data_IF_319248298464
#
_entry.id   IF_319248298464
#
_cell.length_a   1.000
_cell.length_b   1.000
_cell.length_c   1.000
_cell.angle_alpha   90.00
_cell.angle_beta   90.00
_cell.angle_gamma   90.00
#
_symmetry.space_group_name_H-M   'P 1'
#
loop_
_entity.id
_entity.type
_entity.pdbx_description
1 polymer ?
#
# COMPACT_ATOMS: atom_id res chain seq x y z
N UNK A 1 -45.03 -23.42 -29.27
CA UNK A 1 -44.54 -23.50 -28.39
C UNK A 1 -42.90 -24.15 -28.23
N UNK A 2 -41.87 -23.26 -27.72
CA UNK A 2 -40.96 -23.18 -28.08
C UNK A 2 -40.32 -24.28 -26.72
N UNK A 3 -39.67 -25.76 -27.52
CA UNK A 3 -39.56 -26.44 -26.64
C UNK A 3 -37.60 -25.83 -25.94
N UNK A 4 -37.26 -25.06 -26.21
CA UNK A 4 -36.59 -24.26 -26.13
C UNK A 4 -36.02 -23.59 -25.25
N UNK A 5 -37.16 -22.61 -25.12
CA UNK A 5 -37.43 -22.03 -23.97
C UNK A 5 -37.44 -22.52 -22.63
N UNK A 6 -38.57 -23.55 -22.43
CA UNK A 6 -38.85 -24.49 -21.81
C UNK A 6 -37.52 -25.35 -20.86
N UNK A 7 -36.39 -25.46 -21.88
CA UNK A 7 -35.62 -26.45 -21.56
C UNK A 7 -34.38 -25.35 -21.05
N UNK A 8 -34.27 -24.29 -21.29
CA UNK A 8 -33.56 -23.12 -20.65
C UNK A 8 -33.92 -23.05 -19.17
N UNK A 9 -35.28 -22.55 -19.02
CA UNK A 9 -36.01 -22.39 -17.82
C UNK A 9 -35.55 -23.84 -16.94
N UNK A 10 -36.05 -24.84 -16.98
CA UNK A 10 -35.82 -26.25 -16.44
C UNK A 10 -34.48 -25.81 -16.10
N UNK A 11 -33.42 -26.01 -16.75
CA UNK A 11 -31.98 -26.42 -16.71
C UNK A 11 -31.49 -24.47 -15.25
N UNK A 12 -32.27 -23.77 -15.82
CA UNK A 12 -31.88 -22.28 -14.58
C UNK A 12 -32.60 -23.04 -13.53
N UNK A 13 -33.70 -23.50 -13.07
CA UNK A 13 -34.65 -23.79 -12.16
C UNK A 13 -33.49 -24.97 -11.23
N UNK A 14 -33.34 -25.75 -12.66
CA UNK A 14 -32.29 -27.23 -11.70
C UNK A 14 -30.76 -26.58 -11.14
N UNK A 15 -30.39 -25.52 -11.72
CA UNK A 15 -28.85 -24.33 -11.24
C UNK A 15 -29.07 -23.81 -10.21
N UNK A 16 -30.28 -23.23 -9.98
CA UNK A 16 -30.83 -22.32 -8.69
C UNK A 16 -31.26 -23.02 -7.76
N UNK A 17 -31.37 -24.20 -7.85
CA UNK A 17 -32.11 -25.53 -6.63
C UNK A 17 -31.00 -26.22 -6.06
N UNK A 18 -29.91 -26.52 -7.09
CA UNK A 18 -28.48 -27.33 -6.98
C UNK A 18 -27.93 -26.07 -6.04
N UNK A 19 -27.62 -24.81 -6.60
CA UNK A 19 -27.12 -23.34 -5.62
C UNK A 19 -27.58 -23.41 -4.20
N UNK A 20 -29.19 -23.20 -4.03
CA UNK A 20 -29.67 -23.28 -2.77
C UNK A 20 -29.69 -24.40 -1.47
N UNK A 21 -29.40 -25.65 -2.32
CA UNK A 21 -29.40 -26.59 -1.93
C UNK A 21 -27.28 -26.58 -0.75
N UNK A 22 -26.33 -26.68 -1.90
CA UNK A 22 -25.45 -26.44 -1.59
C UNK A 22 -25.13 -25.30 -0.48
N UNK A 23 -25.55 -23.72 -1.07
CA UNK A 23 -25.77 -22.89 -0.38
C UNK A 23 -26.14 -23.45 1.59
N UNK A 24 -27.11 -24.53 1.85
CA UNK A 24 -27.75 -24.77 2.41
C UNK A 24 -26.93 -25.56 3.40
N UNK A 25 -26.51 -26.61 2.67
CA UNK A 25 -25.39 -27.84 3.33
C UNK A 25 -24.49 -27.09 3.83
N UNK A 26 -24.04 -25.99 3.32
CA UNK A 26 -22.57 -25.08 3.87
C UNK A 26 -22.84 -24.27 4.76
N UNK A 27 -24.14 -23.88 4.52
CA UNK A 27 -24.14 -23.16 6.15
C UNK A 27 -24.33 -24.17 7.48
N UNK A 28 -25.19 -25.08 7.26
CA UNK A 28 -25.62 -26.14 8.47
C UNK A 28 -23.87 -26.45 8.43
N UNK A 29 -22.89 -26.43 7.66
CA UNK A 29 -21.99 -27.08 8.46
C UNK A 29 -20.89 -26.07 8.82
N UNK A 30 -20.78 -24.77 8.61
CA UNK A 30 -20.21 -23.42 9.70
C UNK A 30 -21.09 -23.86 10.61
N UNK A 31 -22.46 -23.73 10.65
CA UNK A 31 -23.21 -23.91 12.44
C UNK A 31 -22.68 -24.58 13.28
N UNK A 32 -22.72 -25.90 12.46
CA UNK A 32 -21.65 -27.44 13.07
C UNK A 32 -20.78 -27.77 13.43
N UNK A 33 -19.57 -26.59 12.78
CA UNK A 33 -18.19 -26.87 13.11
C UNK A 33 -17.51 -26.70 14.56
N UNK A 34 -18.01 -26.47 15.19
CA UNK A 34 -17.91 -26.67 16.96
C UNK A 34 -17.61 -27.61 17.25
N UNK A 35 -18.94 -28.53 16.60
CA UNK A 35 -19.22 -30.02 17.19
C UNK A 35 -18.16 -30.90 16.44
N UNK A 36 -17.97 -30.88 15.13
CA UNK A 36 -16.88 -31.36 14.17
C UNK A 36 -15.76 -31.43 15.11
N UNK A 37 -15.26 -30.18 14.92
CA UNK A 37 -13.98 -30.04 15.47
C UNK A 37 -13.61 -30.67 17.49
N UNK A 38 -14.33 -30.50 18.16
CA UNK A 38 -15.07 -31.24 19.95
C UNK A 38 -15.12 -32.88 19.07
N UNK A 39 -15.82 -33.35 18.37
CA UNK A 39 -15.77 -34.96 18.45
C UNK A 39 -14.15 -35.59 17.59
N UNK A 40 -13.64 -34.71 16.99
CA UNK A 40 -11.91 -35.33 16.53
C UNK A 40 -11.04 -34.87 17.69
N UNK A 41 -11.37 -34.04 18.63
CA UNK A 41 -10.29 -33.96 19.71
C UNK A 41 -10.49 -34.74 20.72
N UNK A 42 -11.41 -35.58 21.06
CA UNK A 42 -11.99 -36.76 21.99
C UNK A 42 -10.89 -37.54 21.80
N UNK A 43 -9.74 -37.69 21.51
CA UNK A 43 -8.69 -38.38 21.39
C UNK A 43 -7.52 -38.41 22.35
N UNK A 44 -7.70 -36.90 22.86
CA UNK A 44 -6.67 -36.37 23.76
C UNK A 44 -7.14 -36.61 25.21
N UNK A 45 -6.62 -37.28 26.24
CA UNK A 45 -7.15 -37.32 27.99
C UNK A 45 -6.95 -36.56 29.03
N UNK A 46 -7.25 -35.35 28.14
CA UNK A 46 -6.38 -34.16 29.10
C UNK A 46 -8.27 -33.40 29.19
N UNK A 47 -8.96 -33.77 30.33
CA UNK A 47 -10.22 -32.80 30.57
C UNK A 47 -9.91 -31.37 30.76
N UNK A 48 -9.14 -31.08 31.26
CA UNK A 48 -8.96 -29.88 31.53
C UNK A 48 -8.47 -28.74 30.49
N UNK A 49 -7.52 -29.51 29.67
CA UNK A 49 -7.25 -28.63 28.33
C UNK A 49 -8.31 -29.02 27.49
N UNK A 50 -9.50 -29.84 27.14
CA UNK A 50 -10.51 -29.89 26.55
C UNK A 50 -11.90 -29.04 27.28
N UNK A 51 -12.09 -28.48 28.14
CA UNK A 51 -12.87 -27.74 28.60
C UNK A 51 -12.59 -26.19 28.52
N UNK A 52 -10.97 -25.71 28.67
CA UNK A 52 -10.74 -24.50 28.26
C UNK A 52 -10.75 -24.42 26.73
N UNK A 53 -10.57 -25.07 26.19
CA UNK A 53 -10.56 -24.77 24.72
C UNK A 53 -12.08 -24.80 24.08
N UNK A 54 -12.86 -25.80 24.75
CA UNK A 54 -14.18 -25.37 24.11
C UNK A 54 -14.88 -24.00 24.87
N UNK A 55 -15.01 -23.72 26.32
CA UNK A 55 -15.24 -22.36 26.60
C UNK A 55 -14.83 -21.22 25.90
N UNK A 56 -13.58 -21.50 25.16
CA UNK A 56 -12.97 -20.34 24.20
C UNK A 56 -13.28 -20.46 22.61
N UNK A 57 -13.28 -21.55 22.49
CA UNK A 57 -14.22 -21.42 21.56
C UNK A 57 -15.27 -21.51 20.67
N UNK A 58 -16.15 -21.68 22.01
CA UNK A 58 -17.81 -21.54 22.04
C UNK A 58 -18.00 -19.61 22.70
N UNK A 59 -16.79 -19.07 23.52
CA UNK A 59 -16.93 -17.40 23.47
C UNK A 59 -16.77 -16.75 22.13
N UNK A 60 -16.14 -17.57 21.42
CA UNK A 60 -15.50 -16.78 19.98
C UNK A 60 -15.93 -17.28 18.81
N UNK A 61 -17.04 -18.44 18.88
CA UNK A 61 -18.14 -19.11 17.69
C UNK A 61 -18.46 -17.66 17.29
N UNK A 62 -19.07 -17.03 17.57
CA UNK A 62 -20.23 -15.73 17.12
C UNK A 62 -19.53 -14.58 16.58
N UNK A 63 -17.99 -14.49 16.64
CA UNK A 63 -17.43 -13.79 16.23
C UNK A 63 -15.98 -14.02 14.91
N UNK A 64 -16.66 -15.37 14.53
CA UNK A 64 -16.26 -15.85 13.82
C UNK A 64 -17.35 -16.80 12.61
N UNK A 65 -18.90 -16.98 13.08
CA UNK A 65 -19.96 -17.46 12.22
C UNK A 65 -20.51 -15.91 11.62
N UNK A 66 -20.36 -15.22 12.68
CA UNK A 66 -21.53 -13.86 12.11
C UNK A 66 -20.63 -12.80 11.53
N UNK A 67 -19.43 -13.01 11.42
CA UNK A 67 -18.38 -12.07 10.60
C UNK A 67 -18.88 -12.09 8.64
N UNK A 68 -19.43 -11.12 8.32
CA UNK A 68 -19.62 -11.17 7.28
C UNK A 68 -18.59 -11.19 5.84
N UNK A 69 -19.17 -12.04 5.15
CA UNK A 69 -18.59 -12.83 3.93
C UNK A 69 -17.34 -12.47 3.33
N UNK A 70 -17.18 -11.53 3.56
CA UNK A 70 -16.01 -9.95 3.53
C UNK A 70 -14.74 -10.16 4.34
N UNK A 71 -13.93 -10.77 4.86
CA UNK A 71 -13.20 -11.28 6.12
C UNK A 71 -12.67 -12.44 5.47
N UNK A 72 -11.49 -12.60 5.24
CA UNK A 72 -10.41 -13.50 5.00
C UNK A 72 -9.78 -13.43 6.47
N UNK A 73 -9.26 -14.28 7.30
CA UNK A 73 -8.73 -14.37 7.94
C UNK A 73 -7.08 -13.85 7.76
N UNK A 74 -6.48 -12.53 8.23
CA UNK A 74 -5.71 -12.56 7.96
C UNK A 74 -4.51 -13.32 9.07
N UNK A 75 -3.04 -13.14 8.44
CA UNK A 75 -2.40 -14.35 9.39
C UNK A 75 -2.16 -13.52 10.52
N UNK A 76 -2.01 -12.60 10.82
CA UNK A 76 -1.98 -11.76 12.26
C UNK A 76 -3.77 -12.16 13.22
N UNK A 77 -4.42 -11.41 12.51
CA UNK A 77 -6.05 -11.95 12.90
C UNK A 77 -5.77 -13.46 13.94
N UNK A 78 -5.37 -14.52 12.94
CA UNK A 78 -5.15 -15.60 13.33
C UNK A 78 -4.15 -16.30 14.51
N UNK A 79 -2.72 -15.73 13.87
CA UNK A 79 -2.06 -15.87 15.03
C UNK A 79 -2.38 -14.81 16.39
N UNK A 80 -3.12 -13.77 16.80
CA UNK A 80 -3.83 -13.09 17.96
C UNK A 80 -4.66 -13.73 18.35
N UNK A 81 -5.83 -14.29 17.74
CA UNK A 81 -6.47 -15.33 18.23
C UNK A 81 -6.11 -16.62 19.39
N UNK A 82 -5.02 -17.01 18.51
CA UNK A 82 -4.22 -18.10 18.98
C UNK A 82 -3.18 -17.58 20.62
N UNK A 83 -2.64 -16.64 20.15
CA UNK A 83 -1.80 -16.06 21.57
C UNK A 83 -2.43 -15.92 22.34
N UNK A 84 -3.83 -15.22 21.76
CA UNK A 84 -5.18 -15.00 23.27
C UNK A 84 -5.54 -15.92 23.98
N UNK A 85 -5.21 -16.83 23.45
CA UNK A 85 -6.06 -17.95 24.54
C UNK A 85 -4.76 -18.47 25.50
N UNK A 86 -3.57 -18.58 25.07
CA UNK A 86 -2.47 -18.52 26.24
C UNK A 86 -2.18 -17.27 26.72
N UNK A 87 -2.25 -16.02 26.99
CA UNK A 87 -2.60 -15.24 27.53
C UNK A 87 -3.31 -15.07 28.58
N UNK A 88 -4.59 -16.26 28.20
CA UNK A 88 -5.44 -15.78 29.29
C UNK A 88 -5.68 -17.38 30.22
N UNK A 89 -4.78 -18.18 29.50
CA UNK A 89 -4.40 -19.69 30.31
C UNK A 89 -2.78 -20.08 30.25
N UNK A 90 -2.14 -19.06 30.94
CA UNK A 90 -0.52 -19.17 31.15
C UNK A 90 -0.39 -20.57 31.18
N UNK A 91 -1.06 -21.34 32.08
CA UNK A 91 -0.65 -22.72 32.46
C UNK A 91 -0.79 -23.43 31.13
N UNK A 92 -1.37 -23.67 30.40
CA UNK A 92 -1.41 -24.51 28.68
C UNK A 92 -0.59 -24.02 28.10
N UNK A 93 0.35 -23.04 28.27
CA UNK A 93 1.68 -23.22 26.87
C UNK A 93 2.48 -24.05 27.12
N UNK A 94 2.24 -24.87 27.98
CA UNK A 94 3.37 -26.68 27.74
C UNK A 94 2.20 -27.62 26.89
N UNK A 95 1.09 -27.00 26.80
CA UNK A 95 0.25 -27.97 25.43
C UNK A 95 0.32 -26.82 24.14
N UNK A 96 0.94 -25.61 24.12
CA UNK A 96 1.15 -24.73 23.08
C UNK A 96 0.92 -25.42 21.50
N UNK A 97 2.05 -26.39 21.14
CA UNK A 97 1.91 -27.00 19.79
C UNK A 97 0.52 -27.09 19.53
N UNK A 98 0.02 -28.82 20.39
CA UNK A 98 -1.06 -29.31 20.54
C UNK A 98 -2.42 -28.46 20.18
N UNK A 99 -2.47 -26.79 21.09
CA UNK A 99 -3.61 -25.85 21.34
C UNK A 99 -3.46 -25.06 20.18
N UNK A 100 -2.44 -25.02 19.42
CA UNK A 100 -2.14 -24.25 18.27
C UNK A 100 -2.94 -25.02 17.01
N UNK A 101 -2.09 -26.15 16.88
CA UNK A 101 -2.47 -26.77 15.80
C UNK A 101 -4.15 -26.43 15.65
N UNK A 102 -4.62 -27.13 16.55
CA UNK A 102 -6.44 -27.51 16.96
C UNK A 102 -6.96 -26.27 16.71
N UNK A 103 -6.78 -25.28 16.84
CA UNK A 103 -7.47 -23.75 16.87
C UNK A 103 -6.98 -22.87 15.26
N UNK A 104 -6.00 -23.44 14.75
CA UNK A 104 -5.73 -23.33 13.64
C UNK A 104 -6.18 -24.23 12.65
N UNK A 105 -6.44 -25.51 12.63
CA UNK A 105 -7.60 -26.61 12.05
C UNK A 105 -9.11 -25.96 12.47
N UNK A 106 -9.22 -25.58 13.46
CA UNK A 106 -10.48 -24.58 13.43
C UNK A 106 -10.87 -23.37 12.73
N UNK A 107 -10.32 -22.18 12.39
CA UNK A 107 -9.94 -21.71 11.74
C UNK A 107 -10.12 -21.76 10.75
N UNK A 108 -9.14 -22.33 9.87
CA UNK A 108 -8.84 -23.21 8.92
C UNK A 108 -10.23 -23.33 8.12
N UNK A 109 -10.72 -24.70 8.96
CA UNK A 109 -12.26 -25.00 8.36
C UNK A 109 -13.42 -24.03 7.98
N UNK A 110 -13.17 -23.14 8.94
CA UNK A 110 -14.41 -22.27 9.03
C UNK A 110 -14.51 -21.21 7.62
N UNK A 111 -12.97 -21.37 7.96
CA UNK A 111 -12.07 -20.47 5.90
C UNK A 111 -12.80 -21.11 5.43
N UNK A 112 -12.30 -22.38 5.01
CA UNK A 112 -12.88 -23.19 3.83
C UNK A 112 -14.30 -23.20 3.51
N UNK A 113 -15.04 -23.55 4.69
CA UNK A 113 -16.45 -23.86 4.23
C UNK A 113 -17.27 -22.57 4.26
N UNK A 114 -16.66 -21.05 4.59
CA UNK A 114 -16.86 -19.91 4.21
C UNK A 114 -17.03 -19.54 2.64
N UNK A 115 -15.23 -20.06 2.18
CA UNK A 115 -15.31 -19.43 0.75
C UNK A 115 -15.76 -20.52 -0.20
N UNK A 116 -17.00 -21.67 0.29
CA UNK A 116 -17.42 -22.20 -0.71
C UNK A 116 -18.89 -21.63 -0.64
N UNK A 117 -19.25 -20.22 -0.11
CA UNK A 117 -20.71 -19.54 -0.10
C UNK A 117 -20.14 -18.71 -0.96
N UNK A 118 -18.97 -18.56 -1.05
CA UNK A 118 -18.32 -17.09 -1.98
C UNK A 118 -18.98 -17.47 -3.47
N UNK A 119 -19.24 -16.19 -4.26
CA UNK A 119 -19.35 -15.97 -5.60
C UNK A 119 -17.79 -16.63 -5.67
N UNK A 120 -17.76 -16.46 -7.30
CA UNK A 120 -16.31 -16.48 -8.33
C UNK A 120 -15.91 -14.96 -8.32
N UNK A 121 -16.53 -14.20 -8.88
CA UNK A 121 -15.76 -12.27 -8.23
C UNK A 121 -15.31 -12.14 -6.76
N UNK A 122 -16.03 -12.56 -6.10
CA UNK A 122 -15.57 -12.79 -4.45
C UNK A 122 -14.46 -13.49 -4.27
N UNK A 123 -14.20 -14.78 -4.65
CA UNK A 123 -13.26 -16.15 -4.48
C UNK A 123 -12.07 -15.19 -5.08
N UNK A 124 -12.32 -13.96 -6.28
CA UNK A 124 -11.29 -13.42 -6.67
C UNK A 124 -10.93 -12.02 -5.97
N UNK A 125 -11.40 -12.05 -5.28
CA UNK A 125 -10.98 -10.73 -4.63
C UNK A 125 -10.12 -10.80 -3.65
N UNK A 126 -10.94 -12.41 -2.74
CA UNK A 126 -10.20 -12.70 -1.70
C UNK A 126 -8.63 -13.41 -2.15
N UNK A 127 -8.60 -13.80 -2.95
CA UNK A 127 -7.38 -14.08 -3.92
C UNK A 127 -6.19 -12.91 -3.71
N UNK A 128 -6.88 -11.58 -4.44
CA UNK A 128 -6.23 -10.62 -4.86
C UNK A 128 -5.42 -10.13 -3.33
N UNK A 129 -6.52 -9.93 -2.61
CA UNK A 129 -6.62 -9.38 -0.71
C UNK A 129 -5.14 -9.95 -0.08
N UNK A 130 -5.29 -11.47 -0.56
CA UNK A 130 -4.37 -12.09 0.27
C UNK A 130 -2.94 -12.47 -0.82
N UNK A 131 -3.10 -12.30 -1.97
CA UNK A 131 -1.52 -11.73 -2.53
C UNK A 131 -1.20 -10.51 -2.38
N UNK A 132 -2.01 -9.08 -1.94
CA UNK A 132 -1.22 -8.00 -1.64
C UNK A 132 -1.09 -7.86 -0.19
N UNK A 133 -1.57 -9.10 0.76
CA UNK A 133 -1.59 -9.18 2.23
C UNK A 133 0.15 -9.48 2.58
N UNK A 134 0.39 -10.79 1.59
CA UNK A 134 1.31 -11.00 1.39
C UNK A 134 2.70 -10.57 0.91
N UNK A 135 2.35 -9.12 -0.12
CA UNK A 135 3.19 -8.20 -0.85
C UNK A 135 3.53 -7.64 0.73
N UNK A 136 2.48 -7.41 1.39
CA UNK A 136 2.91 -6.47 2.39
C UNK A 136 3.50 -6.53 3.62
N UNK A 137 3.23 -7.67 3.90
CA UNK A 137 3.97 -8.52 4.83
C UNK A 137 5.39 -8.89 4.21
N UNK A 138 5.95 -8.81 3.54
CA UNK A 138 7.14 -9.48 2.57
C UNK A 138 7.77 -7.80 2.84
N UNK A 139 7.20 -6.92 2.75
CA UNK A 139 7.83 -5.24 2.90
C UNK A 139 8.08 -5.17 4.23
N UNK A 140 6.99 -5.44 5.25
CA UNK A 140 7.20 -5.53 6.65
C UNK A 140 8.29 -6.32 6.96
N UNK A 141 8.33 -7.20 6.87
CA UNK A 141 9.97 -8.18 7.27
C UNK A 141 10.81 -7.64 6.60
N UNK A 142 10.59 -6.62 5.12
CA UNK A 142 11.74 -6.29 4.93
C UNK A 142 12.64 -5.14 5.43
N UNK A 143 11.47 -4.03 6.06
CA UNK A 143 11.17 -3.27 6.85
C UNK A 143 12.35 -3.59 8.25
N UNK A 144 11.24 -4.84 9.21
CA UNK A 144 12.14 -5.54 10.13
C UNK A 144 13.47 -5.91 10.03
N UNK A 145 13.76 -6.32 9.07
CA UNK A 145 15.16 -6.78 8.73
C UNK A 145 16.27 -5.33 8.55
N UNK A 146 15.69 -4.43 8.15
CA UNK A 146 16.56 -3.17 7.67
C UNK A 146 16.21 -2.39 9.14
N UNK A 147 15.46 -2.58 10.14
CA UNK A 147 15.49 -2.30 11.35
C UNK A 147 16.42 -2.94 12.20
N UNK A 148 16.68 -4.72 12.52
CA UNK A 148 17.42 -4.93 12.72
C UNK A 148 18.70 -4.57 12.46
N UNK A 149 18.77 -4.48 11.27
CA UNK A 149 20.48 -4.04 10.44
C UNK A 149 20.92 -2.76 10.99
N UNK A 150 19.40 -1.53 11.00
CA UNK A 150 20.33 -0.68 11.65
C UNK A 150 20.35 -0.61 13.55
N UNK A 151 19.79 -1.66 14.00
CA UNK A 151 20.15 -1.62 16.02
C UNK A 151 21.53 -2.54 15.52
N UNK A 152 21.43 -3.26 14.45
CA UNK A 152 23.19 -4.06 14.62
C UNK A 152 24.15 -2.99 14.41
N UNK A 153 23.99 -2.17 13.39
CA UNK A 153 25.15 -1.10 12.87
C UNK A 153 25.06 0.22 14.28
N UNK A 154 23.98 0.46 15.03
CA UNK A 154 23.99 1.01 16.09
C UNK A 154 24.65 0.17 17.45
N UNK A 155 24.06 -1.25 17.74
CA UNK A 155 25.01 -1.92 18.46
C UNK A 155 26.82 -1.99 18.69
N UNK A 156 27.23 -2.09 16.93
CA UNK A 156 28.75 -2.24 16.30
C UNK A 156 29.19 -0.83 16.76
N UNK A 157 28.53 0.33 17.10
CA UNK A 157 29.00 1.47 16.83
C UNK A 157 29.82 1.76 18.62
N UNK A 158 29.34 0.98 19.06
CA UNK A 158 29.22 1.35 20.75
C UNK A 158 30.69 0.42 21.25
N UNK A 159 30.90 -0.75 19.95
CA UNK A 159 31.93 -1.66 20.62
C UNK A 159 33.02 -0.84 19.75
N UNK A 160 33.12 -0.44 18.45
CA UNK A 160 34.16 0.58 17.88
C UNK A 160 34.71 2.05 18.32
N UNK A 161 33.88 2.34 19.28
CA UNK A 161 34.15 3.43 19.82
C UNK A 161 35.34 2.87 20.74
N UNK A 162 35.71 2.04 21.00
CA UNK A 162 37.06 1.57 21.97
C UNK A 162 38.59 1.10 21.19
N UNK A 163 38.32 0.94 19.90
CA UNK A 163 39.14 0.54 18.77
C UNK A 163 39.41 1.64 17.92
N UNK A 164 38.37 2.91 17.69
CA UNK A 164 39.44 4.07 16.94
C UNK A 164 40.47 5.13 17.62
N UNK A 165 41.33 4.50 18.70
CA UNK A 165 42.35 5.70 19.30
C UNK A 165 43.18 6.29 18.06
N UNK A 166 43.23 5.08 16.59
CA UNK A 166 44.49 5.40 15.35
C UNK A 166 44.25 5.15 13.96
N UNK A 167 43.17 5.87 13.65
CA UNK A 167 43.09 6.12 12.31
C UNK A 167 42.49 7.74 12.50
N UNK A 168 42.44 8.87 11.49
CA UNK A 168 42.15 9.75 10.85
C UNK A 168 40.67 9.69 10.58
N UNK A 169 40.03 10.51 11.86
CA UNK A 169 38.92 10.36 11.72
C UNK A 169 38.63 11.08 10.11
N UNK A 170 38.52 12.30 9.65
CA UNK A 170 38.44 12.55 8.35
C UNK A 170 38.86 11.73 6.87
N UNK A 171 38.72 10.79 7.34
CA UNK A 171 39.01 10.12 6.59
C UNK A 171 37.98 8.58 6.51
N UNK A 172 37.16 8.90 7.22
CA UNK A 172 36.33 7.34 7.67
C UNK A 172 35.30 7.36 7.19
N UNK A 173 35.25 6.46 6.12
CA UNK A 173 34.42 6.12 4.53
C UNK A 173 32.79 7.05 4.84
N UNK A 174 31.92 6.52 6.32
CA UNK A 174 30.96 6.77 6.73
C UNK A 174 29.97 7.87 6.64
N UNK A 175 30.98 8.87 7.46
CA UNK A 175 29.99 10.21 7.37
C UNK A 175 29.77 10.40 5.88
N UNK A 176 31.23 10.57 5.30
CA UNK A 176 30.40 10.97 3.11
C UNK A 176 30.06 10.12 2.64
N UNK A 177 30.06 8.92 2.94
CA UNK A 177 28.79 7.62 2.19
C UNK A 177 27.30 8.17 2.59
N UNK A 178 27.24 8.26 3.61
CA UNK A 178 25.66 8.62 4.13
C UNK A 178 25.79 9.73 3.67
N UNK A 179 26.21 11.37 4.12
CA UNK A 179 25.47 12.71 3.46
C UNK A 179 25.73 12.33 1.75
N UNK A 180 26.29 12.05 1.07
CA UNK A 180 26.48 11.94 -0.71
C UNK A 180 24.96 11.10 -0.78
N UNK A 181 25.22 9.88 -0.21
CA UNK A 181 24.61 8.94 -0.56
C UNK A 181 22.82 9.65 -0.38
N UNK A 182 22.67 10.30 0.47
CA UNK A 182 21.45 11.01 1.09
C UNK A 182 21.43 11.93 0.12
N UNK A 183 21.98 12.83 -0.28
CA UNK A 183 21.89 13.80 -1.06
C UNK A 183 21.75 13.38 -2.66
N UNK A 184 21.88 12.59 -3.29
CA UNK A 184 21.82 11.62 -4.26
C UNK A 184 20.53 10.78 -4.50
N UNK A 185 19.83 10.22 -3.28
CA UNK A 185 18.34 9.99 -3.20
C UNK A 185 17.25 10.68 -3.18
N UNK A 186 18.16 12.05 -2.55
CA UNK A 186 16.70 13.04 -2.67
C UNK A 186 16.81 14.00 -3.81
N UNK A 187 17.46 14.07 -4.76
CA UNK A 187 17.48 14.34 -6.07
C UNK A 187 16.88 13.50 -6.99
N UNK A 188 17.20 12.14 -6.84
CA UNK A 188 16.85 10.89 -7.57
C UNK A 188 14.99 11.31 -7.31
N UNK A 189 14.58 11.22 -6.21
CA UNK A 189 13.63 11.27 -6.01
C UNK A 189 12.95 12.51 -6.28
N UNK A 190 13.51 13.73 -6.22
CA UNK A 190 12.95 14.98 -6.89
C UNK A 190 12.65 14.84 -8.31
N UNK A 191 13.42 14.47 -8.97
CA UNK A 191 13.65 14.06 -10.47
C UNK A 191 12.13 12.69 -10.47
N UNK A 192 12.24 12.07 -10.14
CA UNK A 192 11.43 11.26 -10.45
C UNK A 192 9.72 11.40 -10.12
N UNK A 193 9.55 12.19 -9.68
CA UNK A 193 8.35 12.79 -8.92
C UNK A 193 8.20 14.25 -9.72
N UNK A 194 8.44 15.10 -9.77
CA UNK A 194 8.50 16.40 -9.98
C UNK A 194 9.22 16.55 -12.03
N UNK A 195 10.32 15.59 -12.33
CA UNK A 195 11.27 15.91 -13.44
C UNK A 195 11.79 17.31 -13.54
N UNK A 196 12.27 17.57 -12.43
CA UNK A 196 13.27 18.30 -12.16
C UNK A 196 14.59 17.99 -11.99
N UNK A 197 15.16 18.66 -13.21
CA UNK A 197 16.98 18.36 -12.21
C UNK A 197 17.64 19.18 -11.36
N UNK A 198 17.68 19.16 -10.44
CA UNK A 198 18.04 20.18 -9.48
C UNK A 198 19.16 19.69 -8.95
N UNK A 199 20.36 18.73 -10.04
CA UNK A 199 21.67 18.11 -9.71
C UNK A 199 22.59 18.73 -10.61
N UNK A 200 23.25 19.68 -10.46
CA UNK A 200 24.18 20.32 -12.01
C UNK A 200 25.37 18.60 -11.93
N UNK A 201 25.95 18.10 -10.46
CA UNK A 201 26.76 16.70 -11.18
C UNK A 201 26.96 16.00 -10.08
N UNK A 202 26.49 15.02 -10.45
CA UNK A 202 26.27 13.81 -9.67
C UNK A 202 27.90 13.37 -8.59
N UNK A 203 27.51 13.32 -7.45
CA UNK A 203 28.64 13.22 -6.55
C UNK A 203 28.88 11.90 -5.79
N UNK A 204 30.19 11.94 -5.79
CA UNK A 204 30.85 10.19 -5.68
C UNK A 204 30.39 10.68 -4.07
N UNK A 205 30.60 8.76 -3.66
CA UNK A 205 30.26 8.27 -2.11
C UNK A 205 31.35 8.48 -0.91
N UNK A 206 32.63 8.95 -1.88
CA UNK A 206 34.05 9.21 -0.88
C UNK A 206 33.95 10.52 -1.32
N UNK A 207 33.30 11.44 -1.79
CA UNK A 207 33.46 12.85 -2.35
C UNK A 207 33.93 14.20 -0.76
N UNK A 208 33.71 13.85 0.38
CA UNK A 208 33.66 13.91 1.33
C UNK A 208 35.08 13.88 2.40
N UNK A 209 35.77 12.81 2.13
CA UNK A 209 36.48 12.33 3.11
C UNK A 209 38.25 13.04 2.46
N UNK A 210 38.13 13.36 3.49
CA UNK A 210 39.69 14.10 3.55
C UNK A 210 41.29 14.14 4.68
N UNK A 211 42.24 14.51 4.54
CA UNK A 211 43.16 14.68 5.42
C UNK A 211 42.68 15.70 6.91
N UNK A 212 42.51 16.64 6.41
CA UNK A 212 41.90 17.71 7.43
C UNK A 212 41.24 18.40 7.63
N UNK A 213 40.16 18.88 8.70
CA UNK A 213 38.94 19.69 8.49
C UNK A 213 38.64 20.94 7.47
N UNK A 214 39.70 21.36 7.92
CA UNK A 214 39.91 22.46 6.25
C UNK A 214 39.52 22.01 4.77
N UNK A 215 40.00 20.38 4.68
CA UNK A 215 40.20 20.46 3.41
C UNK A 215 38.34 19.36 3.43
N UNK A 216 38.09 18.88 4.13
CA UNK A 216 36.79 18.74 4.45
C UNK A 216 35.79 19.70 4.81
N UNK A 217 35.76 20.76 4.92
CA UNK A 217 34.87 21.89 4.55
C UNK A 217 34.93 22.59 3.08
N UNK A 218 36.18 22.56 2.80
CA UNK A 218 35.88 23.14 1.02
C UNK A 218 35.03 22.27 0.52
N UNK A 219 35.57 20.45 0.24
CA UNK A 219 34.82 19.42 -0.05
C UNK A 219 32.58 19.41 0.24
N UNK A 220 32.94 19.52 1.87
CA UNK A 220 31.54 20.40 1.58
C UNK A 220 30.67 21.16 0.61
N UNK A 221 31.27 22.38 0.88
CA UNK A 221 31.15 23.84 -0.16
C UNK A 221 31.21 23.73 -1.58
N UNK A 222 31.53 22.56 -1.99
CA UNK A 222 31.84 21.86 -3.36
C UNK A 222 30.80 20.79 -3.49
N UNK A 223 30.45 20.06 -2.62
CA UNK A 223 29.61 19.27 -2.91
C UNK A 223 27.89 19.83 -2.61
N UNK A 224 27.53 21.40 -1.66
CA UNK A 224 26.49 22.09 -2.02
C UNK A 224 26.45 22.78 -2.96
N UNK A 225 27.94 23.40 -3.98
CA UNK A 225 27.65 24.14 -4.89
C UNK A 225 27.42 23.37 -6.11
N UNK A 226 26.65 22.18 -5.82
CA UNK A 226 26.64 21.19 -6.89
C UNK A 226 24.77 21.08 -7.20
N UNK A 227 24.40 21.57 -5.72
CA UNK A 227 22.92 22.17 -5.86
C UNK A 227 22.73 23.08 -6.66
N UNK A 228 21.30 22.96 -7.73
CA UNK A 228 21.47 24.31 -8.91
C UNK A 228 19.99 24.96 -8.36
N UNK A 229 21.09 26.26 -7.19
CA UNK A 229 20.45 27.21 -6.67
C UNK A 229 19.72 28.16 -7.78
N UNK A 230 20.03 28.06 -8.81
CA UNK A 230 19.45 29.45 -9.66
C UNK A 230 18.26 28.46 -10.12
N UNK A 231 18.57 27.47 -10.54
CA UNK A 231 17.25 26.97 -10.94
C UNK A 231 16.14 26.46 -10.07
N UNK A 232 16.42 26.22 -8.31
CA UNK A 232 15.52 26.65 -7.60
C UNK A 232 15.19 27.57 -7.52
N UNK A 233 15.90 28.59 -7.55
CA UNK A 233 15.14 30.48 -7.38
C UNK A 233 14.36 30.70 -8.35
N UNK A 234 14.43 30.19 -9.78
CA UNK A 234 13.44 30.49 -11.10
C UNK A 234 12.08 29.40 -10.15
N UNK A 235 12.04 28.37 -10.05
CA UNK A 235 11.04 27.64 -9.55
C UNK A 235 10.41 28.36 -8.45
N UNK A 236 10.55 29.00 -7.33
CA UNK A 236 10.32 29.08 -6.40
C UNK A 236 9.62 30.55 -6.30
N UNK A 237 10.31 31.55 -6.97
CA UNK A 237 10.53 32.68 -7.15
C UNK A 237 11.25 33.15 -5.86
N UNK A 238 11.91 32.88 -5.11
CA UNK A 238 12.98 33.40 -3.92
C UNK A 238 13.99 33.30 -4.14
N UNK A 239 15.13 34.11 -3.49
CA UNK A 239 16.39 34.31 -3.22
C UNK A 239 16.83 33.34 -2.16
N UNK A 240 18.58 32.80 -2.63
CA UNK A 240 18.88 32.17 -1.46
C UNK A 240 20.17 32.24 -1.81
N UNK A 241 20.66 32.37 -0.27
CA UNK A 241 22.27 32.64 0.09
C UNK A 241 23.24 31.38 -0.59
N UNK A 242 22.87 30.02 -0.35
CA UNK A 242 23.71 28.54 -0.27
C UNK A 242 22.83 27.52 -1.05
N UNK A 243 22.77 26.71 -1.80
CA UNK A 243 22.31 25.33 -2.65
C UNK A 243 21.35 24.53 -1.17
N UNK A 244 22.28 24.92 -0.16
CA UNK A 244 21.41 24.22 1.36
C UNK A 244 20.29 24.53 1.44
N UNK A 245 20.05 25.35 1.50
CA UNK A 245 19.09 26.53 2.11
C UNK A 245 18.13 26.25 0.85
N UNK A 246 18.65 26.70 -0.30
CA UNK A 246 17.81 26.72 -1.53
C UNK A 246 17.13 25.20 -1.66
N UNK A 247 17.37 24.01 -1.51
CA UNK A 247 16.97 22.85 -1.48
C UNK A 247 16.21 23.05 0.08
N UNK A 248 16.51 23.23 0.83
CA UNK A 248 14.99 22.79 2.07
C UNK A 248 14.05 24.20 1.82
N UNK A 249 14.16 25.35 1.36
CA UNK A 249 12.99 26.29 0.71
C UNK A 249 11.66 25.18 -0.56
N UNK A 250 12.86 24.65 -1.44
CA UNK A 250 12.15 24.02 -2.45
C UNK A 250 11.35 22.31 -1.88
N UNK A 251 12.23 22.33 -0.63
CA UNK A 251 11.65 20.95 0.08
C UNK A 251 10.13 21.41 0.26
N UNK A 252 10.05 23.07 1.50
CA UNK A 252 8.82 23.10 1.61
C UNK A 252 7.71 23.89 0.78
N UNK A 253 8.27 24.14 -0.24
CA UNK A 253 7.25 24.77 -1.63
C UNK A 253 6.67 23.32 -1.99
N UNK A 254 7.22 22.10 -2.39
CA UNK A 254 6.67 21.19 -2.56
C UNK A 254 6.02 20.46 -1.35
N UNK A 255 5.92 20.57 -0.42
CA UNK A 255 5.69 19.68 0.99
C UNK A 255 5.60 20.72 2.52
N UNK A 256 3.93 21.54 1.89
CA UNK A 256 4.04 22.28 3.01
C UNK A 256 3.61 21.97 3.98
N UNK A 257 2.83 20.89 4.66
CA UNK A 257 1.87 20.21 5.66
C UNK A 257 3.12 19.96 6.40
N UNK A 258 4.62 19.74 6.48
CA UNK A 258 5.75 19.11 7.64
C UNK A 258 6.72 19.81 7.68
N UNK A 259 6.76 21.30 7.43
CA UNK A 259 7.84 22.16 7.50
C UNK A 259 8.02 22.44 9.30
N UNK A 260 7.05 22.52 10.18
CA UNK A 260 7.41 22.77 11.37
C UNK A 260 8.40 21.84 12.22
N UNK A 261 9.06 20.74 12.13
CA UNK A 261 9.90 19.92 12.61
C UNK A 261 11.00 19.93 11.95
N UNK A 262 11.17 20.58 10.24
CA UNK A 262 12.38 20.57 9.45
C UNK A 262 12.96 22.16 9.84
N UNK A 263 12.02 22.98 9.78
CA UNK A 263 12.34 24.56 10.25
C UNK A 263 12.98 24.38 11.45
N UNK A 264 12.60 24.24 12.53
CA UNK A 264 13.32 23.99 14.00
C UNK A 264 14.81 23.35 13.87
N UNK A 265 14.77 22.32 13.29
CA UNK A 265 16.48 21.83 13.06
C UNK A 265 17.21 22.75 11.87
N UNK A 266 16.50 23.12 10.72
CA UNK A 266 17.31 24.04 9.74
C UNK A 266 17.81 25.28 10.59
N UNK A 267 16.78 25.77 10.88
CA UNK A 267 17.22 27.46 11.51
C UNK A 267 18.35 26.98 13.00
N UNK A 268 17.81 26.30 13.67
CA UNK A 268 18.80 26.29 15.25
C UNK A 268 20.12 25.41 14.61
N UNK A 269 20.32 24.56 13.84
CA UNK A 269 21.09 23.70 13.55
C UNK A 269 22.00 23.94 12.68
N UNK A 270 21.24 23.58 11.39
CA UNK A 270 21.69 23.30 10.00
C UNK A 270 22.69 25.03 9.91
N UNK A 271 21.98 25.89 9.89
CA UNK A 271 22.22 27.66 9.46
C UNK A 271 23.38 27.64 10.45
N UNK A 272 23.17 26.89 11.59
CA UNK A 272 24.98 27.60 12.36
C UNK A 272 25.90 26.45 11.76
N UNK A 273 25.80 25.20 11.17
CA UNK A 273 27.19 24.77 10.43
C UNK A 273 27.02 25.27 9.10
N UNK A 274 26.25 26.13 8.15
CA UNK A 274 26.59 26.69 6.91
C UNK A 274 27.34 27.65 7.08
N UNK A 275 26.79 28.80 8.44
CA UNK A 275 27.44 30.10 8.82
C UNK A 275 29.20 29.38 9.23
N UNK A 276 29.01 27.72 9.47
CA UNK A 276 30.85 27.26 10.28
C UNK A 276 31.59 27.13 8.99
N UNK A 277 30.88 26.49 7.73
CA UNK A 277 31.42 26.09 6.50
C UNK A 277 31.86 27.62 5.95
N UNK A 278 31.30 28.09 5.64
CA UNK A 278 31.32 29.81 4.94
C UNK A 278 32.19 30.56 5.43
N UNK A 279 32.19 31.02 7.01
CA UNK A 279 33.54 31.17 7.39
C UNK A 279 34.51 31.20 8.45
N UNK A 280 35.18 29.51 7.74
CA UNK A 280 36.05 28.59 8.12
C UNK A 280 37.07 29.27 7.88
N UNK A 281 37.46 30.13 6.71
CA UNK A 281 38.41 30.02 6.11
C UNK A 281 39.24 31.30 6.71
N UNK A 282 38.41 32.36 6.50
CA UNK A 282 38.32 34.00 7.37
C UNK A 282 38.40 33.54 9.27
N UNK A 283 37.76 32.96 9.48
CA UNK A 283 37.53 32.03 10.73
C UNK A 283 36.97 33.56 11.60
N UNK A 284 36.16 34.35 10.88
CA UNK A 284 35.67 35.50 11.32
C UNK A 284 34.78 35.71 12.45
N UNK A 285 34.48 36.54 13.29
CA UNK A 285 33.18 36.68 14.75
C UNK A 285 32.32 35.45 14.35
N UNK A 286 31.57 35.66 13.05
CA UNK A 286 30.44 34.64 12.96
C UNK A 286 30.50 32.93 13.19
N UNK A 287 32.11 33.01 12.70
CA UNK A 287 32.55 31.84 12.86
C UNK A 287 32.72 30.97 14.15
N UNK A 288 33.41 32.04 15.14
CA UNK A 288 33.31 31.90 16.66
C UNK A 288 31.99 32.14 17.40
N UNK A 289 31.13 32.81 16.86
CA UNK A 289 29.86 33.27 17.45
C UNK A 289 28.80 31.70 17.10
N UNK A 290 29.09 30.86 16.01
CA UNK A 290 28.32 29.70 15.35
C UNK A 290 28.60 28.77 16.09
N UNK A 291 30.35 28.64 16.62
CA UNK A 291 31.01 27.30 17.86
C UNK A 291 30.69 27.59 18.81
N UNK A 292 30.22 28.66 19.20
CA UNK A 292 30.03 29.38 20.80
C UNK A 292 28.49 28.64 20.80
N UNK A 293 27.58 28.45 19.86
CA UNK A 293 25.96 28.27 19.50
C UNK A 293 25.72 26.70 19.33
N UNK A 294 26.42 26.09 19.06
CA UNK A 294 27.41 24.28 18.74
C UNK A 294 27.62 23.94 20.00
N UNK A 295 27.98 25.14 21.31
CA UNK A 295 28.34 24.66 22.33
C UNK A 295 29.78 24.01 22.46
N UNK A 296 30.42 24.10 21.55
CA UNK A 296 31.60 24.02 21.26
C UNK A 296 33.17 24.79 21.37
N UNK A 297 32.37 25.80 22.05
CA UNK A 297 33.36 27.06 22.94
C UNK A 297 34.55 26.55 23.45
N UNK A 298 34.46 25.86 24.38
CA UNK A 298 35.56 25.35 25.18
C UNK A 298 36.20 23.75 24.68
N UNK A 299 35.25 23.05 23.46
CA UNK A 299 35.91 21.95 23.30
C UNK A 299 36.06 22.31 21.16
N UNK A 300 36.95 22.98 21.06
CA UNK A 300 36.82 23.17 19.16
C UNK A 300 37.68 22.62 18.69
N UNK A 301 37.67 20.99 18.80
CA UNK A 301 38.95 20.49 18.24
C UNK A 301 38.65 20.29 16.94
N UNK A 302 39.52 19.93 16.54
CA UNK A 302 38.91 19.79 14.54
C UNK A 302 37.76 18.59 15.01
N UNK A 303 38.35 17.64 14.93
CA UNK A 303 37.74 16.31 15.28
C UNK A 303 36.33 16.21 15.85
N UNK A 304 36.07 17.33 17.03
CA UNK A 304 34.88 17.29 17.30
C UNK A 304 34.07 18.49 16.65
N UNK A 305 34.14 19.23 16.09
CA UNK A 305 34.05 19.98 14.93
C UNK A 305 33.17 19.44 13.63
N UNK A 306 34.20 18.72 13.54
CA UNK A 306 34.00 17.56 12.30
C UNK A 306 32.41 16.77 13.00
N UNK A 307 32.70 16.13 13.82
CA UNK A 307 31.61 15.17 13.95
C UNK A 307 30.11 15.85 14.48
N UNK A 308 30.36 16.88 15.21
CA UNK A 308 29.21 17.76 15.53
C UNK A 308 28.64 18.06 13.76
N UNK A 309 29.53 18.66 12.77
CA UNK A 309 28.84 19.35 11.60
C UNK A 309 28.00 17.79 10.63
N UNK A 310 28.87 16.69 10.59
CA UNK A 310 28.76 15.65 9.97
C UNK A 310 27.51 14.74 10.66
N UNK A 311 27.49 14.81 11.95
CA UNK A 311 26.31 14.17 12.44
C UNK A 311 25.06 15.01 11.78
N UNK A 312 24.74 16.16 12.56
CA UNK A 312 23.69 17.14 11.92
C UNK A 312 23.17 17.18 10.66
N UNK A 313 24.30 17.16 9.86
CA UNK A 313 24.28 16.93 8.30
C UNK A 313 23.39 15.75 7.85
N UNK A 314 23.68 14.78 8.24
CA UNK A 314 23.31 13.46 8.14
C UNK A 314 21.83 13.29 8.52
N UNK A 315 21.79 13.90 9.71
CA UNK A 315 20.63 13.39 10.34
C UNK A 315 19.45 14.60 9.77
N UNK A 316 19.87 15.97 9.10
CA UNK A 316 18.88 16.56 8.48
C UNK A 316 18.39 16.00 7.24
N UNK A 317 19.61 15.63 6.44
CA UNK A 317 18.86 14.99 5.20
C UNK A 317 18.37 13.93 4.97
N UNK A 318 18.27 13.37 6.27
CA UNK A 318 17.76 11.58 6.59
C UNK A 318 16.09 11.91 6.73
N UNK A 319 16.09 13.33 7.91
CA UNK A 319 14.60 13.73 7.51
C UNK A 319 14.32 13.97 6.72
N UNK A 320 14.70 15.28 5.56
CA UNK A 320 14.83 15.61 5.37
C UNK A 320 14.33 14.25 3.60
N UNK A 321 14.86 13.62 3.58
CA UNK A 321 14.41 11.85 2.61
C UNK A 321 13.44 11.27 3.02
N UNK A 322 13.18 11.03 4.37
CA UNK A 322 11.80 10.36 5.36
C UNK A 322 10.92 11.52 4.99
N UNK A 323 10.89 12.57 5.07
CA UNK A 323 9.72 13.55 4.29
C UNK A 323 9.10 13.03 2.63
N UNK A 324 9.84 13.36 1.96
CA UNK A 324 10.01 13.30 0.66
C UNK A 324 9.42 12.12 0.32
N UNK A 325 9.77 10.63 1.22
CA UNK A 325 9.63 9.12 0.95
C UNK A 325 7.79 9.02 1.45
N UNK A 326 7.54 9.96 2.75
CA UNK A 326 6.10 10.11 3.21
C UNK A 326 5.54 10.85 2.50
N UNK A 327 5.61 12.11 1.81
CA UNK A 327 4.68 12.61 0.53
C UNK A 327 4.52 11.83 -0.05
N UNK A 328 5.03 11.27 -1.06
CA UNK A 328 5.29 10.62 -2.64
C UNK A 328 4.50 9.19 -2.21
N UNK A 329 4.43 8.98 -1.14
CA UNK A 329 3.49 7.14 -0.78
C UNK A 329 2.25 7.44 -1.32
N UNK A 330 1.61 8.39 -1.07
CA UNK A 330 0.31 8.59 -1.26
C UNK A 330 0.09 8.94 -2.99
N UNK A 331 0.81 9.06 -3.59
CA UNK A 331 0.90 9.61 -5.18
C UNK A 331 1.17 8.39 -5.70
N UNK A 332 1.90 7.85 -5.63
CA UNK A 332 2.07 6.20 -6.25
C UNK A 332 0.86 5.48 -6.43
N UNK A 333 0.28 5.21 -4.94
CA UNK A 333 -1.11 4.61 -4.80
C UNK A 333 -1.92 4.91 -5.93
N UNK A 334 -2.29 6.56 -5.68
CA UNK A 334 -3.22 7.24 -6.67
C UNK A 334 -3.15 6.48 -7.93
N UNK A 335 -1.88 6.22 -8.68
CA UNK A 335 -1.71 6.07 -9.88
C UNK A 335 -1.79 4.48 -10.04
N UNK A 336 -1.27 3.88 -9.24
CA UNK A 336 -1.87 2.07 -9.24
C UNK A 336 -3.16 1.83 -9.34
N UNK A 337 -3.80 2.41 -7.84
CA UNK A 337 -5.29 2.83 -8.43
C UNK A 337 -6.03 2.82 -9.93
N UNK A 338 -5.43 4.14 -10.16
CA UNK A 338 -6.26 4.74 -11.90
C UNK A 338 -5.66 3.46 -12.60
N UNK A 339 -4.48 2.58 -12.85
CA UNK A 339 -4.16 1.83 -13.70
C UNK A 339 -4.95 0.48 -13.30
N UNK A 340 -5.45 0.50 -11.94
CA UNK A 340 -5.93 -0.86 -12.13
C UNK A 340 -7.13 -1.09 -12.22
N UNK A 341 -8.18 0.54 -11.84
CA UNK A 341 -9.05 0.52 -12.61
C UNK A 341 -9.33 0.65 -13.90
N UNK A 342 -8.21 1.46 -14.52
CA UNK A 342 -8.03 1.39 -16.48
C UNK A 342 -8.21 -0.33 -17.30
N UNK A 343 -7.58 -0.84 -16.55
CA UNK A 343 -6.98 -2.54 -16.59
C UNK A 343 -8.79 -3.30 -16.36
N UNK A 344 -9.59 -2.83 -15.07
CA UNK A 344 -10.34 -3.66 -14.98
C UNK A 344 -11.54 -3.45 -16.03
N UNK A 345 -11.70 -1.70 -16.39
CA UNK A 345 -12.79 -1.47 -17.33
C UNK A 345 -12.54 -2.31 -18.46
N UNK A 346 -10.96 -2.13 -19.24
CA UNK A 346 -10.50 -2.76 -20.57
C UNK A 346 -10.68 -4.21 -20.21
N UNK A 347 -10.87 -4.72 -19.19
CA UNK A 347 -11.54 -6.63 -19.22
C UNK A 347 -12.74 -6.60 -19.15
N UNK A 348 -13.45 -6.01 -18.75
CA UNK A 348 -14.81 -6.25 -18.37
C UNK A 348 -15.47 -5.43 -20.15
N UNK A 349 -15.08 -4.44 -20.84
CA UNK A 349 -15.03 -4.61 -22.05
C UNK A 349 -14.81 -5.52 -23.12
N UNK A 350 -13.30 -6.15 -22.99
CA UNK A 350 -13.08 -7.36 -23.77
C UNK A 350 -14.26 -8.55 -23.45
N UNK A 351 -14.84 -8.46 -21.91
CA UNK A 351 -15.92 -9.92 -22.09
C UNK A 351 -17.37 -9.64 -22.57
N UNK A 352 -17.72 -8.32 -23.31
CA UNK A 352 -18.85 -7.84 -23.38
C UNK A 352 -19.00 -7.84 -24.73
N UNK A 353 -17.63 -7.21 -25.60
CA UNK A 353 -17.43 -6.37 -26.93
C UNK A 353 -17.79 -7.35 -28.43
N UNK A 354 -17.84 -8.53 -27.77
CA UNK A 354 -18.54 -9.66 -28.63
C UNK A 354 -19.76 -9.92 -29.02
N UNK A 355 -20.49 -9.51 -27.77
CA UNK A 355 -21.76 -9.16 -27.70
C UNK A 355 -22.80 -8.13 -28.39
N UNK A 356 -22.08 -7.11 -28.28
CA UNK A 356 -22.47 -5.89 -28.99
C UNK A 356 -22.04 -5.59 -30.38
N UNK A 357 -23.01 -6.01 -31.11
CA UNK A 357 -22.09 -5.94 -32.82
C UNK A 357 -23.27 -4.69 -33.19
N UNK A 358 -22.57 -4.43 -34.69
CA UNK A 358 -23.46 -3.70 -35.43
C UNK A 358 -24.82 -3.40 -34.85
N UNK A 359 -25.72 -4.39 -35.55
CA UNK A 359 -26.84 -4.52 -35.20
C UNK A 359 -27.77 -4.17 -33.92
N UNK A 360 -27.23 -4.40 -33.03
CA UNK A 360 -27.76 -4.32 -31.66
C UNK A 360 -27.00 -3.01 -31.07
N UNK A 361 -26.12 -2.51 -31.47
CA UNK A 361 -25.22 -1.22 -30.69
C UNK A 361 -26.42 -0.44 -30.42
N UNK A 362 -27.24 0.56 -31.33
CA UNK A 362 -27.65 1.46 -30.74
C UNK A 362 -29.47 1.40 -29.81
N UNK A 363 -29.38 -0.36 -29.81
CA UNK A 363 -30.80 -0.55 -28.95
C UNK A 363 -29.90 -1.13 -27.20
N UNK A 364 -28.61 -0.89 -27.69
CA UNK A 364 -28.00 -1.72 -26.53
C UNK A 364 -27.32 0.15 -25.41
N UNK A 365 -27.35 0.73 -26.20
CA UNK A 365 -27.15 2.25 -25.76
C UNK A 365 -28.42 3.01 -25.44
N UNK A 366 -29.81 2.92 -25.87
CA UNK A 366 -30.85 2.75 -25.38
C UNK A 366 -31.24 2.47 -24.11
N UNK A 367 -31.10 0.77 -23.85
CA UNK A 367 -30.53 -0.04 -22.56
C UNK A 367 -30.21 1.04 -21.59
N UNK A 368 -28.86 1.48 -22.07
CA UNK A 368 -28.19 2.28 -21.11
C UNK A 368 -28.88 3.06 -20.77
N UNK A 369 -29.05 4.23 -21.65
CA UNK A 369 -29.88 5.78 -21.26
C UNK A 369 -31.05 5.05 -20.39
N UNK A 370 -31.68 4.48 -20.35
CA UNK A 370 -33.00 4.10 -19.81
C UNK A 370 -32.98 2.93 -19.06
N UNK A 371 -32.92 3.36 -17.54
CA UNK A 371 -32.63 2.25 -16.85
C UNK A 371 -34.15 0.92 -16.85
N UNK A 372 -35.03 1.58 -16.79
CA UNK A 372 -36.52 0.55 -17.06
C UNK A 372 -36.78 0.33 -17.99
N UNK A 373 -36.58 0.29 -19.48
CA UNK A 373 -37.18 -0.14 -20.70
C UNK A 373 -37.36 -1.28 -20.66
N UNK A 374 -38.88 -1.50 -21.22
CA UNK A 374 -39.21 -2.83 -21.84
C UNK A 374 -38.85 -3.43 -23.14
N UNK A 375 -39.07 -4.64 -23.40
CA UNK A 375 -38.43 -5.05 -25.04
C UNK A 375 -39.39 -4.58 -25.88
N UNK A 376 -40.64 -4.39 -25.36
CA UNK A 376 -42.50 -4.07 -26.12
C UNK A 376 -41.79 -2.36 -27.00
N UNK A 377 -41.05 -1.79 -25.35
CA UNK A 377 -40.96 0.05 -25.77
C UNK A 377 -40.12 0.17 -26.44
N UNK A 378 -39.01 -0.82 -26.61
CA UNK A 378 -37.75 -0.53 -27.20
C UNK A 378 -37.84 -1.19 -28.92
N UNK A 379 -38.65 -2.30 -28.73
CA UNK A 379 -38.97 -2.95 -30.21
C UNK A 379 -39.55 -1.58 -31.13
N UNK A 380 -40.92 -1.13 -30.41
CA UNK A 380 -41.46 0.06 -30.73
C UNK A 380 -40.36 1.21 -31.59
N UNK A 381 -39.80 1.51 -30.63
CA UNK A 381 -38.78 2.67 -30.65
C UNK A 381 -37.85 2.62 -32.19
N UNK A 382 -37.57 1.14 -32.17
CA UNK A 382 -36.62 0.90 -33.49
C UNK A 382 -37.86 0.02 -34.44
N UNK A 383 -38.57 0.63 -34.65
CA UNK A 383 -39.48 -0.32 -35.45
C UNK A 383 -39.34 -1.63 -35.95
N UNK A 384 -38.81 -2.99 -34.51
CA UNK A 384 -38.43 -3.94 -34.90
C UNK A 384 -39.80 -5.44 -34.04
N UNK A 385 -39.87 -6.80 -34.59
CA UNK A 385 -40.66 -7.34 -33.88
C UNK A 385 -39.85 -7.78 -32.51
N UNK A 386 -40.71 -7.91 -31.22
CA UNK A 386 -40.15 -8.12 -29.66
C UNK A 386 -38.98 -9.48 -30.29
N UNK A 387 -39.57 -10.87 -30.92
CA UNK A 387 -39.22 -11.62 -31.34
C UNK A 387 -37.64 -11.65 -31.92
N UNK A 388 -37.41 -10.39 -32.81
CA UNK A 388 -36.21 -10.37 -33.53
C UNK A 388 -35.35 -9.42 -32.71
N UNK A 389 -35.63 -8.90 -31.97
CA UNK A 389 -35.22 -8.40 -30.86
C UNK A 389 -34.71 -8.95 -29.86
N UNK A 390 -35.27 -10.03 -29.21
CA UNK A 390 -35.03 -10.91 -28.10
C UNK A 390 -33.72 -11.82 -28.53
N UNK A 391 -33.84 -12.51 -30.06
CA UNK A 391 -33.29 -13.38 -30.22
C UNK A 391 -31.47 -12.21 -30.61
N UNK A 392 -31.59 -11.09 -31.19
CA UNK A 392 -30.05 -10.34 -31.50
C UNK A 392 -29.63 -9.69 -29.85
N UNK A 393 -30.40 -10.12 -28.72
CA UNK A 393 -29.95 -9.77 -27.48
C UNK A 393 -29.60 -10.42 -26.73
N UNK A 394 -29.79 -11.98 -27.44
CA UNK A 394 -29.76 -13.13 -26.55
C UNK A 394 -28.25 -13.32 -25.72
N UNK A 395 -26.88 -12.88 -27.00
CA UNK A 395 -25.75 -13.01 -26.27
C UNK A 395 -25.25 -12.20 -25.52
N UNK A 396 -25.84 -10.60 -25.50
CA UNK A 396 -25.54 -10.13 -24.49
C UNK A 396 -26.25 -10.53 -23.32
N UNK A 397 -27.59 -11.01 -23.68
CA UNK A 397 -28.19 -11.68 -22.27
C UNK A 397 -27.35 -12.72 -21.80
N UNK A 398 -26.46 -13.18 -21.95
CA UNK A 398 -25.56 -14.34 -21.38
C UNK A 398 -24.42 -13.64 -20.72
N UNK A 399 -24.20 -12.57 -20.93
CA UNK A 399 -23.11 -11.99 -20.42
C UNK A 399 -23.53 -10.63 -19.37
N UNK A 400 -24.40 -9.43 -20.11
CA UNK A 400 -24.24 -8.17 -18.96
C UNK A 400 -25.46 -7.73 -18.82
N UNK A 401 -26.66 -8.14 -19.93
CA UNK A 401 -27.78 -7.86 -19.44
C UNK A 401 -28.66 -9.10 -19.05
N UNK A 402 -29.45 -8.79 -18.29
CA UNK A 402 -30.41 -9.47 -17.78
C UNK A 402 -32.18 -9.43 -17.92
N UNK A 403 -32.55 -9.99 -17.91
CA UNK A 403 -34.67 -9.87 -18.41
C UNK A 403 -35.43 -9.97 -16.64
N UNK A 404 -36.33 -8.84 -16.58
CA UNK A 404 -36.85 -8.72 -15.56
C UNK A 404 -38.19 -8.86 -15.76
N UNK A 405 -39.25 -9.66 -15.56
CA UNK A 405 -40.42 -10.19 -16.17
C UNK A 405 -41.33 -8.75 -15.24
N UNK A 406 -42.26 -8.30 -16.31
CA UNK A 406 -43.25 -7.39 -15.38
C UNK A 406 -44.29 -7.74 -15.24
N UNK A 407 -44.74 -8.46 -17.02
CA UNK A 407 -45.85 -9.18 -17.59
C UNK A 407 -45.70 -10.81 -18.08
N UNK A 408 -46.94 -11.42 -18.40
CA UNK A 408 -46.68 -12.85 -19.17
C UNK A 408 -45.69 -12.53 -20.68
N UNK A 409 -45.71 -11.46 -20.94
CA UNK A 409 -45.57 -10.55 -22.50
C UNK A 409 -44.52 -9.53 -22.48
N UNK A 410 -43.85 -9.41 -21.76
CA UNK A 410 -42.94 -7.82 -21.49
C UNK A 410 -42.44 -8.24 -20.49
N UNK A 411 -40.50 -8.11 -20.62
CA UNK A 411 -39.27 -8.26 -20.07
C UNK A 411 -39.16 -6.39 -19.82
N UNK A 412 -38.45 -6.23 -18.69
CA UNK A 412 -37.68 -4.65 -18.45
C UNK A 412 -35.87 -5.42 -18.96
N UNK A 413 -35.50 -4.53 -19.69
CA UNK A 413 -34.07 -5.10 -20.04
C UNK A 413 -33.12 -3.90 -19.21
N UNK A 414 -32.47 -4.82 -18.37
CA UNK A 414 -31.56 -3.93 -17.05
C UNK A 414 -30.15 -4.73 -17.69
N UNK A 415 -29.35 -3.67 -17.57
CA UNK A 415 -27.31 -4.39 -17.92
C UNK A 415 -27.52 -3.68 -16.25
N UNK A 416 -26.09 -4.75 -16.13
CA UNK A 416 -25.77 -4.51 -14.36
C UNK A 416 -24.30 -3.58 -14.59
N UNK A 417 -24.45 -2.99 -13.06
CA UNK A 417 -23.70 -1.30 -13.06
C UNK A 417 -22.46 -1.55 -13.74
N UNK A 418 -21.88 -2.67 -13.27
CA UNK A 418 -20.51 -2.84 -13.78
C UNK A 418 -20.29 -2.87 -15.26
N UNK A 419 -21.41 -3.08 -15.88
CA UNK A 419 -21.15 -3.18 -17.22
C UNK A 419 -21.24 -1.31 -17.34
N UNK A 420 -22.71 -1.02 -17.37
CA UNK A 420 -23.21 0.03 -17.61
C UNK A 420 -22.15 1.38 -17.93
N UNK A 421 -20.82 1.64 -16.83
CA UNK A 421 -19.78 2.34 -17.03
C UNK A 421 -19.16 2.28 -17.90
N UNK A 422 -18.61 0.87 -18.27
CA UNK A 422 -17.46 0.78 -18.71
C UNK A 422 -18.55 0.84 -20.83
N UNK A 423 -19.77 0.22 -20.81
CA UNK A 423 -19.79 0.78 -22.25
C UNK A 423 -20.06 1.84 -22.73
N UNK A 424 -20.72 2.61 -21.39
CA UNK A 424 -20.85 4.02 -21.88
C UNK A 424 -19.67 4.67 -22.08
N UNK A 425 -18.58 4.75 -21.06
CA UNK A 425 -17.08 5.05 -21.72
C UNK A 425 -16.60 4.63 -23.13
N UNK A 426 -16.76 3.23 -23.44
CA UNK A 426 -16.72 2.98 -24.53
C UNK A 426 -17.03 3.36 -26.18
N UNK A 427 -18.40 3.72 -25.38
CA UNK A 427 -19.60 4.01 -27.13
C UNK A 427 -19.36 6.05 -26.61
N UNK A 428 -18.93 6.27 -25.91
CA UNK A 428 -18.97 8.07 -25.98
C UNK A 428 -20.26 8.45 -25.57
N UNK A 429 -21.25 7.60 -24.49
CA UNK A 429 -22.67 7.61 -23.84
C UNK A 429 -22.42 8.47 -22.88
N UNK A 430 -23.14 9.58 -22.54
CA UNK A 430 -22.73 10.37 -21.57
C UNK A 430 -23.64 9.91 -20.20
N UNK A 431 -23.13 9.78 -19.25
CA UNK A 431 -24.15 9.30 -17.67
C UNK A 431 -24.07 10.07 -16.81
#
# INVERSE_FOLDING_TARGET
MSTIGTIATIETRIREAISQYKHKKTVNRIENIDVEIKLNRLKEKNEYLEEKLDEYITKHASSFKNVNLNQVFSADEKEKYVRSFFEKNNDLIIYQGTISDILYDYINQIEKNLSELLTEGEKLIVKKVNQLSEQVRNVDLGISNYTQFVESVNNNIESIKEEMFNSNVFKAPKYSESIIGLLNMIFVRIEQNTGEKLLKKNLQANALQAETLADVVFKIQKALSSIDKDEIENITKQKFDNGLQALHFYIQYIATDFANKLNSLFSERIQLIIDCIYCYEDKDPQYYLALGAMGLRNNHTDENIYSYMMSNLMDYLSQLFMLLKHMWKNRDYKVLEDVAVEEMQKRLWYQIQSSITESNREWIIEIVNNDNITDVELAKMFNVSVKDLRKELYSATKTFLYHKYVDDYTTSLIIYDDYKKVISNKLGIGV
#
